data_IF_579437545175
#
_entry.id   IF_579437545175
#
_cell.length_a   1.000
_cell.length_b   1.000
_cell.length_c   1.000
_cell.angle_alpha   90.00
_cell.angle_beta   90.00
_cell.angle_gamma   90.00
#
_symmetry.space_group_name_H-M   'P 1'
#
loop_
_entity.id
_entity.type
_entity.pdbx_description
1 polymer ?
#
# COMPACT_ATOMS: atom_id res chain seq x y z
N UNK A 1 -4.03 21.20 -20.36
CA UNK A 1 -4.57 20.60 -20.91
C UNK A 1 -4.93 19.06 -20.27
N UNK A 2 -5.51 19.43 -19.77
CA UNK A 2 -5.77 17.84 -18.73
C UNK A 2 -7.73 18.80 -17.83
N UNK A 3 -8.34 18.96 -18.57
CA UNK A 3 -9.96 20.45 -18.20
C UNK A 3 -10.83 19.98 -18.35
N UNK A 4 -11.05 18.21 -19.28
CA UNK A 4 -11.97 17.70 -19.55
C UNK A 4 -12.95 16.80 -18.83
N UNK A 5 -13.58 17.20 -17.95
CA UNK A 5 -14.88 16.15 -17.07
C UNK A 5 -14.99 14.63 -17.22
N UNK A 6 -14.96 14.33 -18.11
CA UNK A 6 -15.17 12.96 -18.80
C UNK A 6 -14.35 12.39 -18.90
N UNK A 7 -12.70 12.52 -18.79
CA UNK A 7 -11.61 12.16 -18.65
C UNK A 7 -11.16 11.85 -17.11
N UNK A 8 -11.25 12.46 -16.30
CA UNK A 8 -11.21 12.88 -15.05
C UNK A 8 -12.48 11.20 -14.29
N UNK A 9 -13.44 10.93 -14.78
CA UNK A 9 -14.35 9.72 -14.48
C UNK A 9 -13.75 8.48 -14.52
N UNK A 10 -12.97 8.59 -15.96
CA UNK A 10 -12.26 7.16 -16.23
C UNK A 10 -11.23 6.70 -15.57
N UNK A 11 -10.49 7.72 -15.13
CA UNK A 11 -9.31 8.03 -14.36
C UNK A 11 -9.75 7.58 -13.15
N UNK A 12 -10.43 8.31 -12.29
CA UNK A 12 -11.00 7.81 -11.06
C UNK A 12 -12.15 6.30 -10.78
N UNK A 13 -12.57 6.12 -11.73
CA UNK A 13 -12.93 4.54 -12.02
C UNK A 13 -11.44 3.75 -11.68
N UNK A 14 -10.48 3.70 -12.21
CA UNK A 14 -9.39 2.88 -12.22
C UNK A 14 -8.69 2.98 -10.91
N UNK A 15 -8.70 4.17 -10.07
CA UNK A 15 -8.31 4.62 -8.90
C UNK A 15 -9.15 4.01 -7.94
N UNK A 16 -10.43 3.99 -7.86
CA UNK A 16 -11.39 3.36 -7.01
C UNK A 16 -11.10 1.73 -6.67
N UNK A 17 -10.92 1.27 -7.96
CA UNK A 17 -11.16 0.59 -8.76
C UNK A 17 -9.75 -0.54 -7.61
N UNK A 18 -8.66 0.02 -7.59
CA UNK A 18 -7.55 -0.15 -6.78
C UNK A 18 -7.71 -0.01 -5.47
N UNK A 19 -8.38 1.11 -4.96
CA UNK A 19 -8.97 0.66 -3.59
C UNK A 19 -9.44 -0.27 -3.07
N UNK A 20 -10.72 -0.29 -3.78
CA UNK A 20 -10.75 -1.79 -4.04
C UNK A 20 -10.29 -3.09 -3.47
N UNK A 21 -9.49 -3.15 -4.29
CA UNK A 21 -8.57 -4.22 -4.55
C UNK A 21 -7.34 -4.47 -3.37
N UNK A 22 -6.79 -3.27 -3.49
CA UNK A 22 -6.06 -2.87 -1.83
C UNK A 22 -6.92 -2.97 -0.58
N UNK A 23 -7.68 -3.40 -0.42
CA UNK A 23 -8.38 -2.82 1.22
C UNK A 23 -8.54 -4.89 1.14
N UNK A 24 -8.91 -5.07 0.24
CA UNK A 24 -9.63 -6.43 0.01
C UNK A 24 -8.65 -7.51 0.37
N UNK A 25 -7.33 -7.28 -0.73
CA UNK A 25 -5.76 -7.81 -0.19
C UNK A 25 -5.53 -7.37 0.69
N UNK A 26 -5.52 -6.39 1.79
CA UNK A 26 -5.05 -5.90 2.91
C UNK A 26 -5.62 -7.21 4.10
N UNK A 27 -6.99 -7.13 4.20
CA UNK A 27 -7.61 -8.03 4.85
C UNK A 27 -7.05 -9.51 4.24
N UNK A 28 -6.84 -9.90 3.39
CA UNK A 28 -6.08 -11.09 3.14
C UNK A 28 -5.11 -11.62 3.64
N UNK A 29 -4.11 -10.14 3.10
CA UNK A 29 -2.44 -10.87 3.99
C UNK A 29 -3.06 -10.85 5.39
N UNK A 30 -3.77 -10.06 6.31
CA UNK A 30 -4.04 -10.04 7.88
C UNK A 30 -4.18 -11.27 8.01
N UNK A 31 -5.53 -11.89 7.55
CA UNK A 31 -5.89 -13.15 7.65
C UNK A 31 -4.80 -14.73 7.27
N UNK A 32 -3.78 -14.77 6.14
CA UNK A 32 -2.74 -14.84 5.67
C UNK A 32 -2.06 -15.21 6.93
N UNK A 33 -1.10 -14.00 7.68
CA UNK A 33 -0.94 -13.71 8.29
C UNK A 33 -0.83 -13.76 9.73
N UNK A 34 -2.20 -14.22 10.12
CA UNK A 34 -2.98 -14.98 11.36
C UNK A 34 -3.17 -16.72 11.11
N UNK A 35 -2.87 -17.14 10.10
CA UNK A 35 -2.90 -18.23 9.39
C UNK A 35 -1.36 -18.91 9.88
N UNK A 36 -0.64 -18.21 9.86
CA UNK A 36 0.77 -18.31 9.34
C UNK A 36 1.26 -18.69 7.68
N UNK A 37 0.29 -18.31 6.45
CA UNK A 37 0.34 -18.80 5.13
C UNK A 37 1.15 -17.64 4.63
N UNK A 38 3.05 -17.89 4.71
CA UNK A 38 3.52 -16.95 4.08
C UNK A 38 4.15 -17.30 2.47
N UNK A 39 2.98 -18.59 2.06
CA UNK A 39 3.13 -18.13 0.63
C UNK A 39 1.81 -17.85 -0.06
N UNK A 40 0.99 -17.54 0.79
CA UNK A 40 -0.63 -16.74 0.62
C UNK A 40 0.01 -15.06 0.36
N UNK A 41 1.27 -14.85 1.30
CA UNK A 41 1.32 -13.57 1.60
C UNK A 41 1.92 -13.07 0.45
N UNK A 42 3.32 -13.78 0.09
CA UNK A 42 3.92 -13.46 -0.87
C UNK A 42 3.37 -13.17 -2.25
N UNK A 43 2.03 -14.20 -2.44
CA UNK A 43 1.30 -14.01 -3.45
C UNK A 43 0.47 -12.80 -3.75
N UNK A 44 0.03 -12.46 -2.53
CA UNK A 44 -0.77 -11.14 -2.90
C UNK A 44 0.19 -9.99 -2.55
N UNK A 45 1.53 -9.87 -2.34
CA UNK A 45 2.40 -9.00 -2.84
C UNK A 45 2.21 -8.51 -3.51
N UNK A 46 2.94 -9.83 -4.46
CA UNK A 46 2.85 -9.95 -5.91
C UNK A 46 1.91 -9.27 -6.76
N UNK A 47 0.30 -9.58 -6.34
CA UNK A 47 -0.71 -8.62 -6.77
C UNK A 47 -0.59 -7.56 -6.71
N UNK A 48 -0.50 -7.11 -5.48
CA UNK A 48 -0.66 -5.63 -5.30
C UNK A 48 0.36 -5.17 -5.92
N UNK A 49 1.76 -5.31 -5.93
CA UNK A 49 2.79 -4.72 -6.65
C UNK A 49 2.53 -4.11 -7.96
N UNK A 50 1.97 -5.81 -8.80
CA UNK A 50 1.46 -5.41 -10.16
C UNK A 50 0.63 -4.37 -10.29
N UNK A 51 -0.18 -4.44 -9.33
CA UNK A 51 -1.73 -3.29 -9.91
C UNK A 51 -0.96 -2.17 -9.06
N UNK A 52 -0.20 -1.55 -7.96
CA UNK A 52 0.43 -0.12 -7.35
C UNK A 52 1.60 -0.20 -8.64
N UNK A 53 2.09 -0.69 -9.44
CA UNK A 53 2.74 -0.58 -10.28
C UNK A 53 2.56 0.23 -11.66
N UNK A 54 1.13 -0.20 -11.84
CA UNK A 54 0.38 0.07 -12.90
C UNK A 54 -0.38 1.24 -13.18
N UNK A 55 -0.71 2.11 -11.50
CA UNK A 55 -0.92 3.31 -11.15
C UNK A 55 0.11 4.18 -11.07
N UNK A 56 1.44 3.91 -11.45
CA UNK A 56 2.57 4.86 -10.48
C UNK A 56 3.18 4.80 -9.59
N UNK A 57 1.99 4.00 -8.06
CA UNK A 57 2.46 4.07 -7.16
C UNK A 57 3.75 3.48 -6.49
N UNK A 58 4.97 3.93 -6.88
CA UNK A 58 6.15 3.54 -6.87
C UNK A 58 6.45 3.52 -5.04
N UNK A 59 5.95 3.65 -4.33
CA UNK A 59 5.80 3.67 -2.98
C UNK A 59 5.60 2.61 -2.10
N UNK A 60 4.27 2.27 -2.67
CA UNK A 60 3.45 0.70 -2.10
C UNK A 60 4.26 -0.26 -3.03
N UNK A 61 4.33 -0.02 -4.35
CA UNK A 61 4.44 -1.15 -4.85
C UNK A 61 6.54 -1.51 -4.52
N UNK A 62 7.19 -0.61 -3.82
CA UNK A 62 8.57 -1.09 -3.28
C UNK A 62 8.43 -1.51 -2.03
N UNK A 63 7.37 -1.03 -1.40
CA UNK A 63 6.51 -1.59 -0.25
C UNK A 63 6.16 -3.25 -0.08
N UNK A 64 5.73 -3.59 -1.34
CA UNK A 64 5.23 -4.62 -1.83
C UNK A 64 6.07 -5.51 -1.94
N UNK A 65 7.19 -4.96 -2.71
CA UNK A 65 8.45 -6.06 -3.08
C UNK A 65 9.14 -6.33 -1.92
N UNK A 66 9.12 -6.07 -0.90
CA UNK A 66 9.97 -6.34 0.92
C UNK A 66 8.82 -7.68 0.86
N UNK A 67 7.39 -7.47 1.24
CA UNK A 67 6.68 -8.61 1.70
C UNK A 67 6.57 -9.78 0.80
N UNK A 68 6.59 -9.38 -1.06
CA UNK A 68 7.09 -10.34 -1.91
C UNK A 68 8.01 -11.52 -1.33
N UNK A 69 9.46 -10.99 -0.91
CA UNK A 69 10.57 -11.69 -0.26
C UNK A 69 10.44 -12.33 1.11
N UNK A 70 9.48 -11.97 1.91
CA UNK A 70 9.05 -12.33 3.04
C UNK A 70 9.24 -13.98 3.06
N UNK A 71 8.46 -14.40 2.47
CA UNK A 71 8.48 -16.02 2.11
C UNK A 71 10.39 -16.69 2.32
N UNK A 72 11.19 -16.01 1.87
CA UNK A 72 12.30 -16.56 1.42
C UNK A 72 13.26 -16.25 2.61
N UNK A 73 12.99 -15.20 3.30
CA UNK A 73 13.65 -15.11 4.66
C UNK A 73 13.33 -15.75 5.79
N UNK A 74 11.92 -15.72 5.76
CA UNK A 74 11.32 -16.91 7.02
C UNK A 74 12.11 -18.20 6.61
N UNK A 75 12.37 -18.76 5.30
CA UNK A 75 12.87 -20.25 4.85
C UNK A 75 14.04 -20.38 5.44
N UNK A 76 15.12 -19.07 5.13
CA UNK A 76 16.63 -18.61 5.72
C UNK A 76 16.29 -18.76 7.02
N UNK A 77 15.82 -18.25 7.94
CA UNK A 77 15.97 -17.94 9.14
C UNK A 77 15.55 -19.12 9.83
N UNK A 78 15.05 -19.65 9.52
CA UNK A 78 14.93 -21.57 10.49
C UNK A 78 13.84 -21.65 11.39
N UNK A 79 13.49 -22.54 12.37
CA UNK A 79 13.01 -22.67 13.57
C UNK A 79 13.46 -22.46 15.23
N UNK A 80 12.60 -21.38 15.39
CA UNK A 80 12.82 -21.46 17.44
C UNK A 80 12.44 -19.27 17.13
N UNK A 81 13.76 -18.70 18.00
CA UNK A 81 13.26 -17.24 18.27
C UNK A 81 13.68 -16.74 16.43
N UNK A 82 14.20 -17.41 15.78
CA UNK A 82 14.26 -16.38 14.51
C UNK A 82 12.91 -15.99 13.85
N UNK A 83 11.90 -17.37 14.08
CA UNK A 83 11.02 -17.25 13.02
C UNK A 83 10.03 -16.35 14.00
N UNK A 84 9.97 -16.17 15.19
CA UNK A 84 9.21 -15.35 15.75
C UNK A 84 9.68 -13.61 15.34
N UNK A 85 10.83 -13.69 15.14
CA UNK A 85 11.29 -12.28 15.04
C UNK A 85 10.81 -12.05 13.07
N UNK A 86 10.89 -13.22 12.57
CA UNK A 86 10.45 -12.86 11.35
C UNK A 86 8.97 -12.54 11.13
N UNK A 87 8.34 -13.37 11.79
CA UNK A 87 6.66 -12.80 12.23
C UNK A 87 6.32 -11.26 12.38
N UNK A 88 6.94 -10.83 13.69
CA UNK A 88 6.92 -9.70 13.69
C UNK A 88 7.78 -8.33 12.26
N UNK A 89 9.03 -9.07 12.02
CA UNK A 89 9.33 -8.34 10.99
C UNK A 89 8.04 -7.93 9.76
N UNK A 90 7.24 -9.26 9.12
CA UNK A 90 6.27 -8.87 8.18
C UNK A 90 5.31 -8.11 8.78
N UNK A 91 4.91 -8.57 9.92
CA UNK A 91 3.74 -7.74 10.55
C UNK A 91 4.04 -6.44 10.04
N UNK A 92 5.40 -5.72 10.71
CA UNK A 92 5.61 -4.49 10.57
C UNK A 92 5.69 -4.16 8.41
N UNK A 93 6.07 -4.98 7.80
CA UNK A 93 5.86 -4.92 6.84
C UNK A 93 4.55 -4.45 5.99
N UNK A 94 3.64 -5.53 6.69
CA UNK A 94 2.41 -5.32 6.38
C UNK A 94 1.64 -3.98 6.73
N UNK A 95 2.00 -3.34 7.71
CA UNK A 95 0.96 -1.96 8.50
C UNK A 95 1.82 -0.78 7.85
N UNK A 96 3.37 -0.93 7.38
CA UNK A 96 4.16 0.02 6.61
C UNK A 96 3.09 0.23 5.24
N UNK A 97 2.98 -0.84 4.63
CA UNK A 97 2.58 -1.17 3.13
C UNK A 97 1.29 -0.37 3.28
N UNK A 98 0.44 -0.69 4.60
CA UNK A 98 -1.15 -0.26 4.47
C UNK A 98 -0.90 1.68 4.96
N UNK A 99 0.27 1.72 5.48
CA UNK A 99 0.22 3.58 6.01
C UNK A 99 0.82 3.95 4.57
N UNK A 100 2.00 3.63 4.08
CA UNK A 100 2.23 4.31 2.18
C UNK A 100 1.02 3.82 1.22
N UNK A 101 -0.05 3.13 1.67
CA UNK A 101 -0.98 3.30 0.93
C UNK A 101 -2.24 4.45 0.87
N UNK A 102 -2.22 4.31 2.23
CA UNK A 102 -3.01 5.36 3.29
C UNK A 102 -2.76 7.07 2.49
N UNK A 103 -1.61 7.35 2.96
CA UNK A 103 -0.95 8.57 2.12
C UNK A 103 -1.35 8.77 0.71
N UNK A 104 -1.13 7.34 -0.26
CA UNK A 104 -1.25 7.65 -1.15
C UNK A 104 -2.50 7.79 -1.51
N UNK A 105 -3.54 6.94 -1.13
CA UNK A 105 -5.24 6.97 -1.08
C UNK A 105 -5.71 8.42 -0.93
N UNK A 106 -5.47 8.51 0.59
CA UNK A 106 -5.82 10.42 0.83
C UNK A 106 -5.27 11.23 -0.21
N UNK A 107 -3.74 11.40 -0.90
CA UNK A 107 -3.28 12.41 -1.96
C UNK A 107 -4.60 12.11 -3.21
N UNK A 108 -4.79 10.79 -3.39
CA UNK A 108 -5.71 10.76 -4.80
C UNK A 108 -7.15 10.94 -4.75
N UNK A 109 -7.46 10.56 -3.60
CA UNK A 109 -9.19 11.25 -2.94
C UNK A 109 -8.80 12.93 -3.23
N UNK A 110 -7.76 13.90 -2.96
CA UNK A 110 -7.90 15.24 -2.63
C UNK A 110 -7.85 15.37 -3.69
N UNK A 111 -6.91 15.00 -5.01
CA UNK A 111 -6.57 14.78 -6.36
C UNK A 111 -8.20 14.67 -7.13
N UNK A 112 -9.13 14.10 -6.80
CA UNK A 112 -10.49 13.73 -7.67
C UNK A 112 -11.09 14.49 -7.06
N UNK A 113 -10.62 15.64 -6.14
CA UNK A 113 -12.02 16.46 -5.27
C UNK A 113 -12.81 16.03 -4.09
N UNK A 114 -12.37 14.74 -3.63
CA UNK A 114 -13.39 14.16 -2.48
C UNK A 114 -12.89 15.24 -1.33
N UNK A 115 -13.57 15.31 -0.29
CA UNK A 115 -12.87 15.93 0.93
C UNK A 115 -12.44 14.76 1.09
N UNK A 116 -11.26 14.45 1.99
CA UNK A 116 -11.00 13.59 3.00
C UNK A 116 -11.99 12.89 4.10
N UNK A 117 -12.85 12.14 4.46
CA UNK A 117 -13.42 11.68 5.34
C UNK A 117 -12.47 11.89 6.72
N UNK A 118 -13.87 12.43 7.65
CA UNK A 118 -13.40 12.94 8.75
C UNK A 118 -12.39 12.05 10.01
N UNK A 119 -12.06 11.36 9.68
CA UNK A 119 -11.46 9.90 10.58
C UNK A 119 -10.08 9.49 10.22
N UNK A 120 -9.11 10.26 9.15
CA UNK A 120 -7.81 10.17 9.19
C UNK A 120 -6.97 11.37 9.69
N UNK A 121 -6.72 11.39 10.37
CA UNK A 121 -5.83 12.57 11.38
C UNK A 121 -4.97 12.82 10.28
N UNK A 122 -4.40 14.18 9.81
CA UNK A 122 -3.65 14.93 9.07
C UNK A 122 -2.55 14.59 9.48
N UNK A 123 -1.30 14.43 8.82
CA UNK A 123 0.00 14.72 8.59
C UNK A 123 0.43 16.23 7.79
N UNK A 124 0.87 17.10 9.12
CA UNK A 124 0.86 18.57 8.98
C UNK A 124 1.36 19.01 7.62
N UNK A 125 0.67 19.95 6.68
CA UNK A 125 1.50 20.09 6.03
C UNK A 125 2.74 21.18 6.00
N UNK A 126 3.68 20.58 5.49
CA UNK A 126 4.88 21.09 5.24
C UNK A 126 5.04 22.32 4.27
N UNK A 127 4.47 23.65 4.57
CA UNK A 127 4.49 24.21 3.28
C UNK A 127 5.57 24.65 2.17
N UNK A 128 5.94 24.67 1.56
CA UNK A 128 6.87 25.11 0.24
C UNK A 128 7.31 26.96 0.79
N UNK A 129 8.45 27.25 1.74
CA UNK A 129 8.72 28.36 0.92
C UNK A 129 8.90 28.84 0.17
N UNK A 130 8.47 29.73 -0.82
CA UNK A 130 8.41 30.69 -1.37
C UNK A 130 10.43 31.45 -1.56
N UNK A 131 10.14 30.81 -3.30
CA UNK A 131 11.06 31.27 -3.94
C UNK A 131 11.45 32.67 -4.13
N UNK A 132 12.28 33.55 -3.43
CA UNK A 132 12.88 34.48 -3.59
C UNK A 132 14.19 34.80 -4.15
N UNK A 133 14.60 34.76 -5.37
CA UNK A 133 15.33 35.58 -5.87
C UNK A 133 15.96 36.19 -7.17
#
# INVERSE_FOLDING_TARGET
MDDDEEERDFSKGIVYGFFEQAESTFEKMEKAFSKKDYGDLSQLGHFLKGSSATLGLIKVRDSCEKLQHCKEEILEKGEGAEREKADEDIQSIIKGVREDYKEVAALLRRFFGEEPAPNDEEPEAKSPKSEKK
#
